data_IF_919177029449
#
_entry.id   IF_919177029449
#
_cell.length_a   1.000
_cell.length_b   1.000
_cell.length_c   1.000
_cell.angle_alpha   90.00
_cell.angle_beta   90.00
_cell.angle_gamma   90.00
#
_symmetry.space_group_name_H-M   'P 1'
#
loop_
_entity.id
_entity.type
_entity.pdbx_description
1 polymer ?
#
# COMPACT_ATOMS: atom_id res chain seq x y z
N UNK A 1 1.94 17.62 5.53
CA UNK A 1 0.89 16.62 5.56
C UNK A 1 1.48 15.70 5.16
N UNK A 2 1.81 14.65 6.18
CA UNK A 2 2.56 13.17 6.17
C UNK A 2 1.37 12.33 5.17
N UNK A 3 1.26 11.60 4.15
CA UNK A 3 0.39 10.80 3.17
C UNK A 3 -0.22 9.83 4.21
N UNK A 4 -1.16 9.89 4.46
CA UNK A 4 -2.61 8.72 5.66
C UNK A 4 -2.29 7.65 4.64
N UNK A 5 -1.97 7.59 2.94
CA UNK A 5 -2.18 6.10 2.21
C UNK A 5 -0.93 6.28 1.73
N UNK A 6 -0.73 5.10 1.75
CA UNK A 6 0.83 4.53 0.61
C UNK A 6 -0.21 3.52 -0.56
N UNK A 7 0.52 3.91 -2.10
CA UNK A 7 -0.04 3.08 -2.62
C UNK A 7 0.86 2.26 -3.46
N UNK A 8 0.56 0.69 -3.71
CA UNK A 8 1.71 -0.59 -4.17
C UNK A 8 0.85 -0.70 -5.68
N UNK A 9 1.25 -0.08 -6.62
CA UNK A 9 0.76 -0.21 -7.74
C UNK A 9 1.58 -0.95 -8.59
N UNK A 10 1.18 -1.61 -9.72
CA UNK A 10 2.06 -2.53 -10.78
C UNK A 10 1.80 -1.17 -12.18
N UNK A 11 2.47 -1.13 -12.91
CA UNK A 11 2.90 -0.38 -13.58
C UNK A 11 2.67 -0.81 -15.24
N UNK A 12 2.50 -0.41 -16.23
CA UNK A 12 2.36 -1.28 -17.32
C UNK A 12 3.47 -2.10 -17.79
N UNK A 13 4.77 -1.79 -17.39
CA UNK A 13 5.92 -2.52 -17.51
C UNK A 13 6.18 -4.02 -16.75
N UNK A 14 5.42 -4.15 -15.85
CA UNK A 14 5.26 -5.21 -15.10
C UNK A 14 5.85 -4.95 -14.17
N UNK A 15 6.60 -3.09 -13.53
CA UNK A 15 7.06 -3.20 -12.13
C UNK A 15 6.66 -2.71 -11.43
N UNK A 16 6.65 -2.72 -10.20
CA UNK A 16 5.59 -2.57 -8.92
C UNK A 16 5.91 -0.93 -8.15
N UNK A 17 5.43 0.00 -7.85
CA UNK A 17 5.45 1.35 -7.69
C UNK A 17 5.03 1.78 -6.22
N UNK A 18 5.43 1.49 -5.67
CA UNK A 18 5.36 1.93 -4.29
C UNK A 18 5.40 4.42 -3.96
N UNK A 19 3.89 4.34 -4.01
CA UNK A 19 3.65 6.07 -3.57
C UNK A 19 3.12 6.47 -2.83
N UNK A 20 3.39 7.44 -2.35
CA UNK A 20 2.24 8.13 -1.10
C UNK A 20 1.24 8.74 -1.92
N UNK A 21 -0.03 8.68 -1.28
CA UNK A 21 -1.30 9.94 -1.79
C UNK A 21 -0.80 11.13 -1.52
N UNK A 22 -1.23 11.75 -3.26
CA UNK A 22 -0.77 13.29 -3.51
C UNK A 22 0.70 13.28 -3.90
N UNK A 23 1.77 12.25 -3.37
CA UNK A 23 2.80 12.57 -4.09
C UNK A 23 3.00 12.40 -5.39
N UNK A 24 3.87 13.45 -5.74
CA UNK A 24 4.71 13.66 -7.14
C UNK A 24 5.82 12.47 -7.66
N UNK A 25 6.07 12.16 -6.73
CA UNK A 25 7.16 10.84 -6.77
C UNK A 25 7.48 9.88 -6.55
N UNK A 26 7.58 8.79 -6.33
CA UNK A 26 7.21 7.64 -6.29
C UNK A 26 8.52 7.33 -5.15
N UNK A 27 7.89 6.72 -3.92
CA UNK A 27 9.02 6.42 -2.91
C UNK A 27 9.86 5.22 -3.25
N UNK A 28 9.32 4.28 -4.45
CA UNK A 28 10.40 3.08 -4.62
C UNK A 28 9.68 2.42 -5.43
N UNK A 29 10.37 1.74 -6.74
CA UNK A 29 10.55 0.87 -7.33
C UNK A 29 10.89 -0.62 -6.90
N UNK A 30 9.83 -1.62 -7.57
CA UNK A 30 10.26 -3.20 -7.52
C UNK A 30 9.69 -3.82 -8.45
N UNK A 31 10.66 -5.20 -8.63
CA UNK A 31 10.29 -6.31 -9.85
C UNK A 31 8.81 -6.68 -9.15
N UNK A 32 8.50 -6.96 -8.28
CA UNK A 32 7.53 -7.86 -7.44
C UNK A 32 6.36 -7.21 -6.76
N UNK A 33 5.42 -8.15 -6.69
CA UNK A 33 4.47 -7.15 -5.67
C UNK A 33 4.73 -7.53 -4.32
N UNK A 34 5.56 -8.48 -3.68
CA UNK A 34 5.72 -8.90 -2.62
C UNK A 34 6.73 -7.49 -1.82
N UNK A 35 7.88 -7.29 -2.90
CA UNK A 35 9.28 -6.33 -2.67
C UNK A 35 8.47 -4.86 -2.59
N UNK A 36 7.61 -4.76 -3.04
CA UNK A 36 6.54 -3.78 -3.36
C UNK A 36 5.87 -3.38 -1.97
N UNK A 37 4.98 -4.40 -2.05
CA UNK A 37 4.41 -4.35 -0.31
C UNK A 37 4.96 -4.41 1.32
N UNK A 38 5.96 -5.01 0.82
CA UNK A 38 7.18 -5.21 2.39
C UNK A 38 7.83 -3.45 2.28
N UNK A 39 8.06 -3.21 0.96
CA UNK A 39 8.38 -1.60 1.24
C UNK A 39 7.19 -0.41 1.34
N UNK A 40 6.24 -0.74 1.39
CA UNK A 40 5.12 0.08 1.92
C UNK A 40 5.09 -0.27 2.95
N UNK A 41 4.83 -1.35 3.51
CA UNK A 41 4.70 -1.88 4.86
C UNK A 41 6.01 -1.08 6.32
N UNK A 42 7.41 -1.67 5.42
CA UNK A 42 7.79 -1.05 5.91
C UNK A 42 8.48 0.59 6.15
N UNK A 43 7.89 1.45 5.12
CA UNK A 43 7.47 2.84 5.21
C UNK A 43 6.18 3.26 6.13
N UNK A 44 5.13 2.30 6.05
CA UNK A 44 4.24 2.73 7.26
C UNK A 44 4.49 2.34 8.59
N UNK A 45 5.52 1.49 9.15
CA UNK A 45 5.83 1.01 10.10
C UNK A 45 6.49 2.09 11.40
N UNK A 46 5.64 2.36 12.17
CA UNK A 46 5.87 3.52 13.13
C UNK A 46 4.84 4.17 13.58
N UNK A 47 3.60 4.17 12.23
CA UNK A 47 2.79 5.43 12.04
C UNK A 47 1.75 4.36 11.88
N UNK A 48 0.74 4.78 12.90
CA UNK A 48 -0.48 3.84 13.32
C UNK A 48 -2.11 4.67 12.34
N UNK A 49 -1.80 5.64 11.84
CA UNK A 49 -2.36 6.47 11.11
C UNK A 49 -2.68 6.10 9.26
N UNK A 50 -1.58 5.29 8.76
CA UNK A 50 -0.69 5.49 7.54
C UNK A 50 -1.03 3.98 7.21
N UNK A 51 -2.22 4.13 6.11
CA UNK A 51 -2.92 2.80 5.15
C UNK A 51 -1.99 2.45 4.05
N UNK A 52 -1.74 1.03 3.91
CA UNK A 52 -0.95 0.55 2.78
C UNK A 52 -2.03 -0.09 2.22
N UNK A 53 -2.37 0.37 0.52
CA UNK A 53 -3.33 -0.02 -0.61
C UNK A 53 -2.47 -0.78 -1.18
N UNK A 54 -2.77 -2.49 -2.18
CA UNK A 54 -1.83 -2.85 -2.85
C UNK A 54 -3.55 -2.91 -3.94
N UNK A 55 -2.89 -2.52 -5.06
CA UNK A 55 -3.91 -2.54 -6.56
C UNK A 55 -3.15 -3.76 -7.40
N UNK A 56 -4.08 -4.46 -7.47
CA UNK A 56 -3.17 -5.81 -8.38
C UNK A 56 -3.78 -5.71 -9.46
N UNK A 57 -3.08 -6.02 -10.31
CA UNK A 57 -3.48 -6.09 -12.04
C UNK A 57 -4.64 -6.25 -12.55
N UNK A 58 -5.66 -6.61 -12.13
CA UNK A 58 -7.16 -6.67 -11.97
C UNK A 58 -8.05 -5.26 -11.11
N UNK A 59 -7.14 -3.99 -11.02
CA UNK A 59 -7.38 -3.15 -10.64
C UNK A 59 -8.45 -3.57 -8.96
N UNK A 60 -7.89 -4.37 -8.36
CA UNK A 60 -8.39 -5.05 -7.13
C UNK A 60 -7.34 -4.30 -6.43
N UNK A 61 -8.30 -3.90 -4.72
CA UNK A 61 -7.49 -3.07 -4.41
C UNK A 61 -7.62 -4.01 -2.96
N UNK A 62 -6.73 -4.03 -1.88
CA UNK A 62 -6.37 -4.73 -0.82
C UNK A 62 -5.45 -4.23 -0.13
N UNK A 63 -6.27 -4.17 0.96
CA UNK A 63 -5.02 -3.14 2.41
C UNK A 63 -4.35 -4.67 2.61
N UNK A 64 -2.84 -3.71 3.12
CA UNK A 64 -1.90 -4.79 3.70
C UNK A 64 -1.67 -4.09 4.92
N UNK A 65 -1.86 -5.20 5.76
CA UNK A 65 -1.96 -4.66 6.82
C UNK A 65 -0.15 -4.70 7.58
N UNK A 66 0.48 -3.40 8.23
CA UNK A 66 1.85 -3.07 8.68
C UNK A 66 1.28 -4.59 9.93
N UNK A 67 2.40 -5.85 9.78
CA UNK A 67 2.17 -6.88 10.19
C UNK A 67 2.55 -6.49 11.85
N UNK A 68 2.33 -5.81 12.96
CA UNK A 68 2.75 -6.18 14.13
C UNK A 68 2.82 -7.73 14.15
N UNK A 69 4.10 -8.29 13.81
CA UNK A 69 4.03 -10.06 14.10
C UNK A 69 2.76 -10.54 14.30
N UNK A 70 2.53 -11.86 13.68
CA UNK A 70 1.56 -12.76 13.86
C UNK A 70 0.06 -12.52 13.84
N UNK A 71 -1.22 -11.72 13.35
CA UNK A 71 -2.22 -12.44 13.23
C UNK A 71 -2.94 -11.56 11.91
N UNK A 72 -2.97 -12.44 11.19
CA UNK A 72 -3.90 -12.39 10.01
C UNK A 72 -5.14 -12.73 10.52
N UNK A 73 -6.21 -11.27 11.42
CA UNK A 73 -7.43 -10.98 11.63
C UNK A 73 -7.95 -10.36 11.96
N UNK A 74 -9.12 -10.21 10.98
CA UNK A 74 -10.84 -9.27 10.98
C UNK A 74 -10.09 -7.92 10.17
N UNK A 75 -11.27 -7.64 9.40
CA UNK A 75 -11.51 -6.25 7.74
C UNK A 75 -12.01 -5.43 9.19
N UNK A 76 -11.60 -4.24 9.00
CA UNK A 76 -11.94 -2.99 9.45
C UNK A 76 -11.38 -1.88 9.04
N UNK A 77 -12.21 -1.18 8.44
CA UNK A 77 -12.47 0.04 7.58
C UNK A 77 -11.81 1.07 7.65
N UNK A 78 -11.39 0.78 6.15
CA UNK A 78 -11.52 1.81 4.75
C UNK A 78 -12.45 1.60 3.93
N UNK A 79 -13.67 1.22 4.48
CA UNK A 79 -14.78 1.38 3.71
C UNK A 79 -14.61 2.80 2.78
N UNK A 80 -14.13 2.57 1.71
CA UNK A 80 -14.33 3.58 0.04
C UNK A 80 -16.00 4.08 0.38
N UNK A 81 -16.37 5.45 0.63
CA UNK A 81 -17.74 5.92 1.16
C UNK A 81 -18.14 6.49 -0.42
N UNK A 82 -18.76 6.17 -1.34
CA UNK A 82 -19.33 6.60 -2.58
C UNK A 82 -20.23 7.68 -2.78
N UNK A 83 -20.16 8.48 -2.93
CA UNK A 83 -21.20 9.86 -3.44
C UNK A 83 -20.89 9.97 -5.23
#
# INVERSE_FOLDING_TARGET
MRPRVIHVMSNATGTWIVTADGACAPISQHGTETDAERAAVAHATGHADVCVLVHDRYARVREARAALSGAQRAPSRCSQDPR
#
